data_IF_676069890722
#
_entry.id   IF_676069890722
#
_cell.length_a   1.000
_cell.length_b   1.000
_cell.length_c   1.000
_cell.angle_alpha   90.00
_cell.angle_beta   90.00
_cell.angle_gamma   90.00
#
_symmetry.space_group_name_H-M   'P 1'
#
loop_
_entity.id
_entity.type
_entity.pdbx_description
1 polymer ?
#
# COMPACT_ATOMS: atom_id res chain seq x y z
N UNK A 1 -0.41 -12.20 8.56
CA UNK A 1 -2.02 -11.95 8.68
C UNK A 1 -2.76 -13.21 7.48
N UNK A 2 -3.20 -14.33 8.08
CA UNK A 2 -3.52 -15.66 7.25
C UNK A 2 -4.98 -15.50 7.37
N UNK A 3 -5.65 -14.75 8.02
CA UNK A 3 -7.21 -14.61 7.95
C UNK A 3 -6.87 -13.35 6.84
N UNK A 4 -8.32 -13.81 6.12
CA UNK A 4 -8.68 -12.16 4.87
C UNK A 4 -9.24 -11.32 5.91
N UNK A 5 -9.11 -9.84 5.56
CA UNK A 5 -10.21 -9.09 5.85
C UNK A 5 -11.16 -9.08 5.82
N UNK A 6 -12.19 -8.69 6.43
CA UNK A 6 -13.44 -8.80 6.32
C UNK A 6 -14.46 -8.62 5.07
N UNK A 7 -14.09 -7.49 4.46
CA UNK A 7 -14.39 -7.13 2.89
C UNK A 7 -13.92 -7.09 2.22
N UNK A 8 -12.56 -8.66 2.16
CA UNK A 8 -12.07 -9.20 1.26
C UNK A 8 -12.83 -9.61 0.03
N UNK A 9 -12.94 -9.08 -1.14
CA UNK A 9 -13.41 -10.01 -1.96
C UNK A 9 -12.57 -11.23 -2.56
N UNK A 10 -13.66 -12.64 -2.93
CA UNK A 10 -12.61 -13.60 -2.96
C UNK A 10 -12.11 -13.70 -4.35
N UNK A 11 -11.41 -14.54 -4.44
CA UNK A 11 -11.01 -15.25 -5.93
C UNK A 11 -12.15 -15.45 -6.74
N UNK A 12 -12.03 -14.80 -7.67
CA UNK A 12 -12.58 -15.69 -9.53
C UNK A 12 -12.94 -16.98 -9.07
N UNK A 13 -14.66 -17.23 -9.36
CA UNK A 13 -14.59 -18.93 -9.31
C UNK A 13 -13.80 -19.96 -10.18
N UNK A 14 -13.44 -20.82 -9.96
CA UNK A 14 -12.91 -22.51 -11.00
C UNK A 14 -13.54 -22.20 -12.36
N UNK A 15 -12.60 -21.92 -13.39
CA UNK A 15 -12.98 -21.92 -14.55
C UNK A 15 -13.05 -20.42 -15.16
N UNK A 16 -13.12 -19.71 -14.41
CA UNK A 16 -12.76 -17.87 -14.79
C UNK A 16 -10.87 -17.72 -14.76
N UNK A 17 -10.80 -16.69 -15.84
CA UNK A 17 -9.40 -15.97 -15.67
C UNK A 17 -9.06 -15.42 -14.16
N UNK A 18 -7.89 -16.00 -13.96
CA UNK A 18 -7.41 -15.43 -12.34
C UNK A 18 -7.54 -13.63 -12.53
N UNK A 19 -7.87 -12.94 -11.29
CA UNK A 19 -7.58 -11.98 -11.31
C UNK A 19 -6.12 -11.65 -11.19
N UNK A 20 -6.43 -10.07 -12.21
CA UNK A 20 -4.80 -9.52 -12.29
C UNK A 20 -4.13 -9.47 -11.26
N UNK A 21 -4.63 -8.93 -10.10
CA UNK A 21 -3.91 -9.12 -8.53
C UNK A 21 -3.15 -10.53 -8.24
N UNK A 22 -4.39 -11.64 -8.66
CA UNK A 22 -3.69 -12.92 -8.63
C UNK A 22 -2.29 -13.36 -8.90
N UNK A 23 -2.41 -13.15 -10.36
CA UNK A 23 -1.14 -13.07 -11.00
C UNK A 23 -0.04 -12.72 -10.96
N UNK A 24 -0.15 -11.19 -10.27
CA UNK A 24 0.98 -9.98 -9.68
C UNK A 24 1.60 -10.85 -8.41
N UNK A 25 0.51 -11.43 -7.64
CA UNK A 25 1.20 -11.88 -6.26
C UNK A 25 1.89 -13.49 -6.43
N UNK A 26 1.19 -14.15 -7.18
CA UNK A 26 1.91 -15.21 -7.92
C UNK A 26 3.60 -15.04 -8.20
N UNK A 27 3.60 -14.53 -9.32
CA UNK A 27 4.91 -14.00 -9.86
C UNK A 27 5.61 -13.47 -8.96
N UNK A 28 5.39 -12.79 -7.80
CA UNK A 28 6.19 -11.70 -6.96
C UNK A 28 6.52 -12.84 -6.01
N UNK A 29 5.85 -13.99 -5.65
CA UNK A 29 6.05 -15.28 -4.71
C UNK A 29 6.74 -16.14 -5.07
N UNK A 30 7.08 -15.86 -7.06
CA UNK A 30 7.80 -17.33 -7.32
C UNK A 30 9.34 -15.93 -7.50
N UNK A 31 9.33 -15.26 -6.95
CA UNK A 31 10.96 -14.63 -7.12
C UNK A 31 10.96 -13.34 -7.86
N UNK A 32 10.12 -12.78 -9.32
CA UNK A 32 9.88 -11.96 -9.43
C UNK A 32 9.70 -10.54 -9.03
N UNK A 33 10.85 -9.73 -9.25
CA UNK A 33 10.99 -8.06 -8.83
C UNK A 33 9.66 -7.23 -8.97
N UNK A 34 8.53 -6.18 -8.32
CA UNK A 34 7.56 -5.77 -9.17
C UNK A 34 7.89 -5.08 -10.48
N UNK A 35 8.56 -4.49 -10.22
CA UNK A 35 9.29 -3.69 -12.21
C UNK A 35 9.21 -4.70 -12.85
N UNK A 36 9.82 -6.08 -12.87
CA UNK A 36 9.57 -6.98 -13.96
C UNK A 36 8.77 -7.53 -14.25
N UNK A 37 7.45 -7.53 -13.23
CA UNK A 37 6.17 -7.96 -13.10
C UNK A 37 5.49 -6.86 -14.37
N UNK A 38 5.85 -5.44 -13.72
CA UNK A 38 5.05 -4.04 -14.32
C UNK A 38 4.81 -4.15 -15.74
N UNK A 39 6.60 -4.39 -16.02
CA UNK A 39 7.18 -4.46 -17.50
C UNK A 39 6.54 -5.52 -18.11
N UNK A 40 6.02 -7.09 -17.79
CA UNK A 40 5.87 -8.07 -18.48
C UNK A 40 4.44 -8.14 -18.36
N UNK A 41 3.58 -7.89 -19.07
CA UNK A 41 2.35 -7.86 -18.92
C UNK A 41 1.41 -9.17 -19.93
N UNK A 42 0.51 -9.84 -19.38
CA UNK A 42 -0.09 -11.02 -20.27
C UNK A 42 -0.79 -10.13 -21.67
N UNK A 43 -1.07 -9.05 -20.97
CA UNK A 43 -1.73 -8.40 -22.30
C UNK A 43 -0.93 -7.52 -23.05
N UNK A 44 0.14 -7.70 -22.96
CA UNK A 44 1.34 -6.72 -23.63
C UNK A 44 1.58 -5.37 -22.90
N UNK A 45 0.67 -4.86 -22.27
CA UNK A 45 0.82 -3.48 -22.05
C UNK A 45 1.38 -3.15 -20.75
N UNK A 46 2.36 -2.49 -20.46
CA UNK A 46 3.23 -2.15 -18.98
C UNK A 46 2.03 -1.47 -18.30
N UNK A 47 2.37 -1.99 -17.27
CA UNK A 47 1.44 -1.04 -15.68
C UNK A 47 2.81 -0.16 -15.26
N UNK A 48 2.38 0.57 -14.27
CA UNK A 48 2.72 1.28 -13.09
C UNK A 48 3.60 0.10 -11.99
N UNK A 49 4.64 0.04 -11.71
CA UNK A 49 5.02 -0.45 -10.27
C UNK A 49 4.08 -0.49 -9.09
N UNK A 50 3.83 0.81 -9.00
CA UNK A 50 2.99 0.76 -7.88
C UNK A 50 1.67 -0.08 -7.73
N UNK A 51 0.91 -0.08 -9.32
CA UNK A 51 0.00 -1.09 -9.30
C UNK A 51 0.39 -2.12 -8.65
N UNK A 52 1.30 -3.23 -9.57
CA UNK A 52 2.10 -4.46 -8.79
C UNK A 52 1.89 -4.23 -7.36
N UNK A 53 2.46 -3.15 -6.90
CA UNK A 53 2.51 -3.41 -5.11
C UNK A 53 1.06 -3.26 -4.63
N UNK A 54 0.31 -2.41 -4.93
CA UNK A 54 -1.00 -2.43 -4.95
C UNK A 54 -2.06 -4.18 -4.93
N UNK A 55 -1.76 -4.57 -6.38
CA UNK A 55 -2.21 -5.93 -6.26
C UNK A 55 -1.15 -6.89 -5.27
N UNK A 56 0.28 -7.11 -4.69
CA UNK A 56 0.86 -8.46 -3.92
C UNK A 56 0.34 -7.46 -2.44
N UNK A 57 -0.24 -6.08 -2.17
CA UNK A 57 -1.11 -6.01 -1.13
C UNK A 57 -2.26 -6.45 -0.81
N UNK A 58 -2.64 -6.09 -1.77
CA UNK A 58 -4.07 -6.93 -2.16
C UNK A 58 -4.40 -8.06 -1.48
N UNK A 59 -2.97 -9.17 -2.04
CA UNK A 59 -3.31 -10.37 -1.78
C UNK A 59 -2.96 -10.84 -0.44
N UNK A 60 -2.55 -9.55 0.33
CA UNK A 60 -2.28 -9.78 2.08
C UNK A 60 -3.86 -9.51 2.71
N UNK A 61 -4.21 -8.58 2.09
CA UNK A 61 -5.72 -8.28 2.37
C UNK A 61 -6.57 -9.81 2.38
N UNK A 62 -5.66 -10.79 1.37
CA UNK A 62 -7.42 -11.88 1.53
C UNK A 62 -6.36 -13.09 1.67
N UNK A 63 -5.29 -12.69 3.21
CA UNK A 63 -5.07 -13.85 4.19
C UNK A 63 -3.75 -14.25 2.90
N UNK A 64 -3.29 -14.04 2.29
CA UNK A 64 -2.15 -14.55 1.58
C UNK A 64 -0.63 -14.25 2.02
N UNK A 65 0.10 -14.97 1.98
CA UNK A 65 1.48 -14.82 2.22
C UNK A 65 2.54 -13.61 1.61
N UNK A 66 2.89 -12.72 1.74
CA UNK A 66 3.59 -11.63 1.37
C UNK A 66 4.83 -11.42 2.34
N UNK A 67 6.16 -11.23 1.30
CA UNK A 67 7.10 -11.21 1.94
C UNK A 67 7.28 -9.09 1.58
N UNK A 68 6.89 -8.48 3.02
CA UNK A 68 6.67 -7.31 3.24
C UNK A 68 7.87 -6.36 3.22
N UNK A 69 9.07 -7.25 3.17
CA UNK A 69 10.73 -6.71 3.55
C UNK A 69 10.98 -6.43 1.83
N UNK A 70 10.58 -7.70 1.08
CA UNK A 70 11.21 -7.70 -0.62
C UNK A 70 10.15 -6.65 -1.59
N UNK A 71 9.16 -6.70 -0.74
CA UNK A 71 8.21 -5.43 -1.42
C UNK A 71 8.51 -4.19 -1.08
N UNK A 72 9.07 -3.75 0.06
CA UNK A 72 9.50 -2.13 0.68
C UNK A 72 10.74 -2.25 -0.38
N UNK A 73 11.33 -3.15 -1.14
CA UNK A 73 12.81 -2.61 -2.14
C UNK A 73 11.93 -2.06 -3.03
N UNK A 74 10.93 -2.21 -3.50
CA UNK A 74 10.17 -1.21 -4.49
C UNK A 74 9.51 -0.18 -4.41
N UNK A 75 8.71 -0.29 -3.27
CA UNK A 75 8.19 1.05 -3.43
C UNK A 75 8.04 0.63 -1.46
N UNK A 76 8.85 1.79 -1.08
CA UNK A 76 8.51 1.51 0.52
C UNK A 76 7.76 1.85 1.27
N UNK A 77 7.14 1.17 2.36
CA UNK A 77 6.41 1.43 3.19
C UNK A 77 6.32 2.81 3.98
N UNK A 78 5.52 3.71 3.99
CA UNK A 78 5.24 5.12 4.62
C UNK A 78 5.61 5.23 5.56
N UNK A 79 6.58 6.26 6.10
CA UNK A 79 7.20 6.58 7.30
C UNK A 79 6.38 6.63 7.93
N UNK A 80 6.96 6.79 9.86
CA UNK A 80 5.62 6.99 10.70
C UNK A 80 5.06 8.55 10.76
N UNK A 81 5.67 9.54 9.90
CA UNK A 81 4.93 11.08 10.02
C UNK A 81 3.62 10.74 8.81
N UNK A 82 4.70 10.10 7.32
CA UNK A 82 3.57 10.01 6.41
C UNK A 82 2.52 8.69 6.79
N UNK A 83 2.49 8.31 7.51
CA UNK A 83 1.77 7.46 8.16
C UNK A 83 0.53 8.28 8.79
N UNK A 84 0.97 8.94 9.76
CA UNK A 84 0.09 9.70 10.77
C UNK A 84 -0.24 10.86 10.06
N UNK A 85 0.01 11.50 8.51
CA UNK A 85 -0.78 12.44 7.70
C UNK A 85 -1.58 11.51 6.91
N UNK A 86 -1.51 10.07 6.69
CA UNK A 86 -2.98 9.54 6.35
C UNK A 86 -4.19 8.64 7.20
N UNK A 87 -3.36 8.86 8.17
CA UNK A 87 -4.02 8.61 9.55
C UNK A 87 -5.40 10.04 9.60
N UNK A 88 -4.58 11.61 9.88
CA UNK A 88 -5.45 12.12 10.06
C UNK A 88 -6.12 12.64 8.29
N UNK A 89 -5.47 12.39 7.05
CA UNK A 89 -6.45 12.29 6.48
C UNK A 89 -7.66 11.35 6.14
N UNK A 90 -7.62 10.44 6.63
CA UNK A 90 -8.77 9.42 6.99
C UNK A 90 -9.86 10.02 8.25
N UNK A 91 -9.55 10.85 8.97
CA UNK A 91 -10.13 11.03 9.94
C UNK A 91 -10.82 12.38 9.40
N UNK A 92 -10.25 13.66 8.14
CA UNK A 92 -10.48 14.27 7.74
C UNK A 92 -11.79 14.33 6.65
N UNK A 93 -11.20 13.12 5.86
CA UNK A 93 -11.75 12.36 4.97
C UNK A 93 -13.66 12.08 5.48
N UNK A 94 -13.47 11.63 6.49
CA UNK A 94 -14.55 10.72 7.27
C UNK A 94 -14.85 9.55 6.99
N UNK A 95 -13.82 8.49 6.05
CA UNK A 95 -13.54 7.48 5.74
C UNK A 95 -12.88 6.30 6.48
N UNK A 96 -13.59 5.62 6.34
CA UNK A 96 -12.94 4.17 7.47
C UNK A 96 -12.28 3.19 6.40
N UNK A 97 -10.71 3.29 6.52
CA UNK A 97 -10.33 2.34 5.43
C UNK A 97 -10.36 0.48 5.96
N UNK A 98 -10.99 0.46 7.17
CA UNK A 98 -11.33 -0.59 7.47
C UNK A 98 -12.49 -1.38 7.10
N UNK A 99 -13.13 -0.31 7.36
CA UNK A 99 -14.70 -0.62 6.96
C UNK A 99 -15.50 -0.44 5.73
N UNK A 100 -14.73 0.10 5.14
CA UNK A 100 -15.14 0.69 3.62
C UNK A 100 -14.50 0.01 2.65
N UNK A 101 -14.97 -0.87 1.71
CA UNK A 101 -14.08 -1.48 0.40
C UNK A 101 -14.38 -0.64 -0.51
N UNK A 102 -14.74 0.36 -0.75
CA UNK A 102 -14.93 1.08 -1.43
C UNK A 102 -14.15 2.74 -1.23
N UNK A 103 -13.34 2.78 0.21
CA UNK A 103 -12.08 3.58 0.31
C UNK A 103 -11.54 3.62 -0.87
N UNK A 104 -11.46 5.33 -0.97
CA UNK A 104 -10.38 5.72 -2.47
C UNK A 104 -9.33 6.09 -2.65
N UNK A 105 -8.34 6.45 -2.40
CA UNK A 105 -7.13 6.66 -1.86
C UNK A 105 -6.96 8.57 -2.74
N UNK A 106 -7.73 8.75 -3.90
CA UNK A 106 -7.59 10.05 -4.01
C UNK A 106 -8.52 10.97 -2.86
N UNK A 107 -9.22 10.64 -2.75
CA UNK A 107 -10.30 10.75 -1.26
C UNK A 107 -9.05 11.34 -0.32
N UNK A 108 -8.09 10.21 0.22
CA UNK A 108 -7.28 10.52 1.47
C UNK A 108 -6.61 11.94 0.87
N UNK A 109 -5.59 11.75 -0.39
CA UNK A 109 -4.58 11.98 -0.75
C UNK A 109 -4.95 14.16 -1.02
N UNK A 110 -6.58 14.42 -1.40
CA UNK A 110 -6.96 15.42 -1.78
C UNK A 110 -7.23 16.50 -0.45
N UNK A 111 -6.88 15.72 0.77
CA UNK A 111 -6.74 16.45 2.30
C UNK A 111 -5.67 17.00 2.56
N UNK A 112 -4.64 16.13 2.20
CA UNK A 112 -3.27 17.23 2.25
C UNK A 112 -2.67 17.67 0.87
N UNK A 113 -2.77 17.22 -0.35
CA UNK A 113 -2.13 17.29 -1.88
C UNK A 113 -3.09 17.83 -2.60
N UNK A 114 -2.67 19.54 -2.71
CA UNK A 114 -3.60 20.26 -3.89
C UNK A 114 -3.84 19.56 -5.15
N UNK A 115 -2.91 19.13 -5.58
CA UNK A 115 -2.45 18.27 -7.01
C UNK A 115 -3.37 17.17 -7.10
N UNK A 116 -3.87 16.38 -5.90
CA UNK A 116 -5.81 15.39 -6.00
C UNK A 116 -6.77 16.03 -6.18
N UNK A 117 -6.52 17.15 -6.03
CA UNK A 117 -8.20 17.61 -6.39
C UNK A 117 -8.11 18.15 -7.91
N UNK A 118 -6.90 18.30 -8.47
CA UNK A 118 -6.60 18.48 -10.21
C UNK A 118 -7.19 17.33 -10.97
N UNK A 119 -7.84 17.84 -12.34
CA UNK A 119 -7.72 16.80 -13.11
C UNK A 119 -6.34 16.24 -13.45
N UNK A 120 -6.44 14.76 -14.01
CA UNK A 120 -5.40 14.42 -14.67
C UNK A 120 -3.83 15.21 -15.30
N UNK A 121 -5.22 15.65 -16.64
CA UNK A 121 -4.14 16.59 -17.83
C UNK A 121 -3.84 17.88 -17.08
N UNK A 122 -4.35 18.37 -15.83
CA UNK A 122 -3.97 19.47 -15.39
C UNK A 122 -2.71 19.88 -14.61
N UNK A 123 -2.51 18.45 -14.07
CA UNK A 123 -1.35 18.16 -13.44
C UNK A 123 -0.09 18.20 -13.93
N UNK A 124 0.65 19.20 -13.34
CA UNK A 124 2.22 19.25 -14.09
C UNK A 124 3.01 17.95 -13.43
N UNK A 125 4.30 17.63 -14.71
CA UNK A 125 4.98 16.82 -14.37
C UNK A 125 5.72 16.10 -13.15
N UNK A 126 5.70 17.36 -12.29
CA UNK A 126 6.21 17.27 -10.36
C UNK A 126 5.26 17.04 -9.91
N UNK A 127 3.75 17.19 -9.83
CA UNK A 127 2.66 17.12 -9.21
C UNK A 127 2.31 15.50 -9.77
N UNK A 128 2.31 15.08 -10.77
CA UNK A 128 2.02 13.55 -11.39
C UNK A 128 3.24 12.78 -10.63
N UNK A 129 4.53 12.82 -10.61
CA UNK A 129 5.69 12.18 -10.15
C UNK A 129 5.36 11.81 -8.02
N UNK A 130 4.64 13.23 -7.63
CA UNK A 130 4.54 13.55 -6.21
C UNK A 130 3.61 12.63 -6.03
N UNK A 131 2.21 12.54 -6.71
CA UNK A 131 1.19 11.76 -6.36
C UNK A 131 1.50 10.49 -6.65
N UNK A 132 2.16 9.99 -7.72
CA UNK A 132 3.01 8.71 -7.95
C UNK A 132 3.31 8.17 -6.67
N UNK A 133 4.35 9.05 -6.03
CA UNK A 133 5.04 8.49 -5.08
C UNK A 133 3.94 8.06 -3.75
N UNK A 134 2.98 8.69 -3.53
CA UNK A 134 1.77 8.71 -2.56
C UNK A 134 1.73 7.60 -2.27
N UNK A 135 0.51 7.43 -4.22
CA UNK A 135 -0.46 6.05 -4.43
C UNK A 135 0.42 4.69 -3.94
N UNK A 136 1.75 4.73 -3.93
CA UNK A 136 2.46 3.59 -3.14
C UNK A 136 2.37 3.38 -1.67
N UNK A 137 1.95 4.61 -1.39
CA UNK A 137 2.07 4.83 0.26
C UNK A 137 0.65 4.64 1.04
N UNK A 138 -0.67 4.70 0.50
CA UNK A 138 -1.58 4.80 0.41
C UNK A 138 -2.31 3.30 0.39
N UNK A 139 -0.93 2.97 -0.80
CA UNK A 139 -1.40 1.43 -0.86
C UNK A 139 -1.27 -0.04 0.49
N UNK A 140 0.22 0.73 0.82
CA UNK A 140 0.86 -0.04 2.26
C UNK A 140 -0.50 0.58 3.54
N UNK A 141 -0.85 1.89 3.55
CA UNK A 141 -1.79 1.74 4.75
C UNK A 141 -2.92 1.71 4.64
N UNK A 142 -3.37 1.48 3.51
CA UNK A 142 -5.04 0.58 3.24
C UNK A 142 -4.61 -0.94 3.79
N UNK A 143 -3.78 -0.95 2.94
CA UNK A 143 -3.72 -2.67 3.12
C UNK A 143 -3.28 -3.24 4.58
N UNK A 144 -2.41 -2.54 5.13
CA UNK A 144 -1.73 -2.80 6.76
C UNK A 144 -3.06 -2.78 7.85
N UNK A 145 -3.96 -1.23 7.62
CA UNK A 145 -4.90 -1.03 8.40
C UNK A 145 -5.83 -2.66 8.26
N UNK A 146 -6.21 -2.45 6.91
CA UNK A 146 -7.08 -3.93 6.31
C UNK A 146 -6.87 -5.19 7.66
N UNK A 147 -5.99 -5.45 7.69
CA UNK A 147 -5.55 -6.43 8.02
C UNK A 147 -4.77 -6.27 9.73
N UNK A 148 -5.14 -5.30 10.40
CA UNK A 148 -5.25 -4.93 11.95
C UNK A 148 -4.00 -4.43 12.17
N UNK A 149 -2.91 -4.31 10.94
CA UNK A 149 -1.46 -3.62 11.95
C UNK A 149 -1.62 -2.38 12.11
N UNK A 150 -1.37 -1.90 13.14
CA UNK A 150 -0.95 -0.18 13.21
C UNK A 150 0.82 0.00 13.93
N UNK A 151 0.81 0.71 13.38
CA UNK A 151 2.88 0.78 13.66
C UNK A 151 2.24 1.42 15.42
N UNK A 152 3.67 0.85 16.29
CA UNK A 152 3.80 1.11 17.07
C UNK A 152 4.21 2.77 17.69
N UNK A 153 3.41 3.68 18.54
CA UNK A 153 3.70 4.66 18.71
C UNK A 153 5.27 5.25 18.65
N UNK A 154 5.42 6.25 17.88
CA UNK A 154 6.91 6.64 17.83
C UNK A 154 7.40 6.94 19.38
N UNK A 155 8.34 5.63 19.70
CA UNK A 155 9.02 5.84 21.08
C UNK A 155 9.47 7.44 20.98
N UNK A 156 9.13 7.83 21.84
CA UNK A 156 9.65 9.29 22.29
C UNK A 156 10.95 8.96 22.77
N UNK A 157 12.14 8.96 22.00
CA UNK A 157 13.41 8.54 21.99
C UNK A 157 13.79 9.44 23.22
N UNK A 158 13.90 8.99 24.77
CA UNK A 158 14.73 9.87 25.68
C UNK A 158 15.60 8.52 25.32
N UNK A 159 17.36 8.78 25.00
CA UNK A 159 18.30 7.93 24.99
C UNK A 159 18.22 7.08 26.52
N UNK A 160 18.31 6.11 26.50
CA UNK A 160 17.86 5.22 28.45
C UNK A 160 19.28 5.54 28.44
N UNK A 161 19.84 5.75 29.08
CA UNK A 161 21.52 6.13 29.69
C UNK A 161 21.88 4.81 30.32
N UNK A 162 22.79 4.33 29.67
CA UNK A 162 23.33 2.62 29.70
C UNK A 162 24.20 3.11 31.24
N UNK A 163 23.35 2.29 32.06
CA UNK A 163 23.61 2.17 33.55
C UNK A 163 24.92 1.29 33.29
N UNK A 164 25.90 1.80 33.02
CA UNK A 164 26.97 0.16 33.51
C UNK A 164 27.28 0.13 34.81
N UNK A 165 26.90 -1.16 34.81
CA UNK A 165 27.01 -1.66 36.09
C UNK A 165 29.05 -2.05 35.90
N UNK A 166 29.96 -1.66 37.13
CA UNK A 166 31.02 -2.10 37.31
C UNK A 166 30.78 -2.78 38.57
N UNK A 167 31.11 -4.01 38.45
CA UNK A 167 30.97 -4.80 39.67
C UNK A 167 32.53 -4.38 40.67
#
# INVERSE_FOLDING_TARGET
>A
PTTPWALAKPSAAAGKKPAAWEESWRRFSAGEHPEVIAMKQASGKPIQTSTVVGHVLGALTQGRPVDLRRLASAVPAPTMQEWEALREAEDAARMDVVADDKAQMTVLLRTFLPAAAREFNERTPAEKAMLEGWYGRCHWYMALRRVGYAPPPAASGEPEAKKVRVG
#
